data_IF_283794686127
#
_entry.id   IF_283794686127
#
_cell.length_a   1.000
_cell.length_b   1.000
_cell.length_c   1.000
_cell.angle_alpha   90.00
_cell.angle_beta   90.00
_cell.angle_gamma   90.00
#
_symmetry.space_group_name_H-M   'P 1'
#
loop_
_entity.id
_entity.type
_entity.pdbx_description
1 polymer ?
#
# COMPACT_ATOMS: atom_id res chain seq x y z
N UNK A 1 -35.30 -5.30 62.75
CA UNK A 1 -34.70 -4.80 62.44
C UNK A 1 -33.15 -5.01 61.47
N UNK A 2 -32.63 -5.54 62.73
CA UNK A 2 -31.25 -6.43 62.02
C UNK A 2 -31.66 -7.12 61.15
N UNK A 3 -32.33 -8.27 61.49
CA UNK A 3 -32.59 -9.85 60.88
C UNK A 3 -33.44 -9.13 59.56
N UNK A 4 -33.72 -8.51 58.87
CA UNK A 4 -34.71 -7.56 57.91
C UNK A 4 -33.03 -7.13 57.18
N UNK A 5 -32.42 -6.33 57.55
CA UNK A 5 -30.86 -5.62 57.08
C UNK A 5 -30.20 -6.81 56.38
N UNK A 6 -29.88 -7.72 57.59
CA UNK A 6 -28.87 -8.96 57.27
C UNK A 6 -29.50 -9.99 55.69
N UNK A 7 -30.98 -10.29 55.86
CA UNK A 7 -31.82 -10.87 54.50
C UNK A 7 -31.54 -9.48 53.23
N UNK A 8 -31.44 -8.32 53.27
CA UNK A 8 -31.30 -7.43 52.33
C UNK A 8 -30.33 -7.50 51.55
N UNK A 9 -28.86 -7.43 52.68
CA UNK A 9 -27.97 -7.95 52.34
C UNK A 9 -27.48 -8.96 51.36
N UNK A 10 -28.52 -10.14 51.94
CA UNK A 10 -28.08 -11.53 51.54
C UNK A 10 -28.51 -11.16 50.04
N UNK A 11 -29.32 -10.78 49.90
CA UNK A 11 -30.14 -11.02 48.53
C UNK A 11 -29.82 -10.15 47.43
N UNK A 12 -28.94 -8.70 47.72
CA UNK A 12 -28.04 -8.21 47.22
C UNK A 12 -26.80 -9.06 46.82
N UNK A 13 -26.20 -9.49 47.54
CA UNK A 13 -25.11 -10.37 47.47
C UNK A 13 -25.40 -10.96 46.55
N UNK A 14 -26.49 -11.88 46.60
CA UNK A 14 -26.68 -12.91 45.12
C UNK A 14 -26.89 -12.23 43.92
N UNK A 15 -27.88 -11.17 44.10
CA UNK A 15 -27.53 -10.47 42.74
C UNK A 15 -26.86 -9.84 42.44
N UNK A 16 -25.68 -9.65 42.86
CA UNK A 16 -24.40 -8.97 42.49
C UNK A 16 -23.39 -10.11 41.86
N UNK A 17 -23.54 -11.40 42.80
CA UNK A 17 -22.77 -12.75 42.47
C UNK A 17 -23.53 -13.01 40.82
N UNK A 18 -24.61 -12.83 40.65
CA UNK A 18 -25.10 -13.48 39.45
C UNK A 18 -24.73 -12.36 38.00
N UNK A 19 -24.88 -11.43 38.39
CA UNK A 19 -24.17 -10.48 37.89
C UNK A 19 -22.40 -10.58 37.27
N UNK A 20 -21.75 -10.64 38.44
CA UNK A 20 -20.50 -11.28 38.46
C UNK A 20 -20.09 -12.47 37.16
N UNK A 21 -21.23 -13.55 37.73
CA UNK A 21 -20.99 -14.90 36.73
C UNK A 21 -21.28 -14.46 35.17
N UNK A 22 -22.20 -13.73 34.92
CA UNK A 22 -22.46 -13.47 33.61
C UNK A 22 -21.50 -12.31 33.22
N UNK A 23 -20.46 -11.39 33.87
CA UNK A 23 -19.52 -10.72 33.39
C UNK A 23 -18.53 -11.54 32.99
N UNK A 24 -18.08 -12.67 33.70
CA UNK A 24 -17.61 -13.65 33.80
C UNK A 24 -17.07 -14.40 32.43
N UNK A 25 -18.30 -14.97 32.21
CA UNK A 25 -18.61 -15.77 31.11
C UNK A 25 -18.43 -14.95 29.47
N UNK A 26 -19.53 -13.64 29.83
CA UNK A 26 -19.38 -12.23 28.28
C UNK A 26 -17.57 -12.18 28.71
N UNK A 27 -16.68 -12.29 29.48
CA UNK A 27 -15.35 -11.74 29.30
C UNK A 27 -14.72 -13.13 28.60
N UNK A 28 -14.98 -14.39 28.84
CA UNK A 28 -14.50 -15.42 28.51
C UNK A 28 -14.92 -16.01 26.82
N UNK A 29 -15.86 -15.60 26.42
CA UNK A 29 -16.48 -15.36 25.14
C UNK A 29 -15.84 -14.33 24.36
N UNK A 30 -15.72 -12.84 24.73
CA UNK A 30 -15.10 -11.97 24.25
C UNK A 30 -12.98 -12.42 23.82
N UNK A 31 -12.84 -13.31 25.24
CA UNK A 31 -10.88 -13.99 25.31
C UNK A 31 -11.32 -14.67 23.84
N UNK A 32 -11.88 -15.69 24.04
CA UNK A 32 -11.92 -16.86 22.24
C UNK A 32 -12.00 -15.75 21.16
N UNK A 33 -13.26 -14.55 21.30
CA UNK A 33 -13.02 -14.02 19.53
C UNK A 33 -11.95 -13.47 19.53
N UNK A 34 -11.54 -12.40 20.55
CA UNK A 34 -10.10 -11.90 20.16
C UNK A 34 -8.91 -12.98 19.95
N UNK A 35 -8.69 -14.31 19.90
CA UNK A 35 -7.82 -14.96 19.78
C UNK A 35 -8.15 -15.49 18.35
N UNK A 36 -9.46 -15.47 17.84
CA UNK A 36 -9.57 -15.68 16.79
C UNK A 36 -9.93 -14.83 15.57
N UNK A 37 -9.75 -13.56 15.85
CA UNK A 37 -9.34 -12.25 15.48
C UNK A 37 -8.14 -12.03 15.26
N UNK A 38 -7.20 -12.45 16.11
CA UNK A 38 -5.81 -12.45 15.89
C UNK A 38 -5.21 -13.28 14.88
N UNK A 39 -5.67 -14.77 15.00
CA UNK A 39 -5.20 -15.32 13.82
C UNK A 39 -5.29 -15.13 12.46
N UNK A 40 -6.58 -14.62 12.28
CA UNK A 40 -7.50 -13.71 11.04
C UNK A 40 -6.41 -12.95 10.45
N UNK A 41 -6.10 -11.78 11.40
CA UNK A 41 -5.10 -10.93 11.31
C UNK A 41 -3.76 -11.34 10.59
N UNK A 42 -3.25 -12.18 11.55
CA UNK A 42 -1.94 -12.92 10.97
C UNK A 42 -2.03 -13.38 9.43
N UNK A 43 -3.21 -13.87 9.12
CA UNK A 43 -3.48 -14.79 7.85
C UNK A 43 -3.30 -13.68 6.87
N UNK A 44 -4.05 -12.44 7.15
CA UNK A 44 -4.66 -11.34 6.12
C UNK A 44 -3.15 -10.21 6.12
N UNK A 45 -2.23 -10.39 7.18
CA UNK A 45 -0.99 -10.06 6.78
C UNK A 45 -0.33 -10.91 6.01
N UNK A 46 -0.14 -11.83 6.06
CA UNK A 46 0.90 -13.18 5.19
C UNK A 46 0.45 -12.43 4.00
N UNK A 47 -0.80 -12.63 3.40
CA UNK A 47 -1.62 -11.85 2.14
C UNK A 47 -0.88 -11.02 1.35
N UNK A 48 -1.29 -10.00 2.43
CA UNK A 48 -0.42 -8.73 2.08
C UNK A 48 0.82 -8.47 1.27
N UNK A 49 1.45 -9.20 1.98
CA UNK A 49 3.36 -9.87 2.13
C UNK A 49 3.17 -10.10 0.51
N UNK A 50 2.58 -10.89 0.82
CA UNK A 50 3.04 -12.37 -0.44
C UNK A 50 2.18 -11.18 -1.92
N UNK A 51 0.94 -10.39 -1.65
CA UNK A 51 0.53 -9.33 -2.74
C UNK A 51 1.36 -8.54 -3.46
N UNK A 52 2.35 -7.73 -2.37
CA UNK A 52 3.36 -6.91 -2.02
C UNK A 52 3.95 -7.38 -3.03
N UNK A 53 4.74 -8.41 -3.04
CA UNK A 53 5.87 -8.78 -3.62
C UNK A 53 5.05 -9.33 -4.69
N UNK A 54 4.25 -9.88 -5.08
CA UNK A 54 3.84 -10.05 -6.49
C UNK A 54 3.82 -8.43 -7.41
N UNK A 55 3.14 -7.76 -6.81
CA UNK A 55 3.01 -6.54 -7.37
C UNK A 55 4.62 -6.07 -7.73
N UNK A 56 5.76 -6.04 -6.81
CA UNK A 56 6.78 -6.14 -7.48
C UNK A 56 7.74 -6.78 -8.27
N UNK A 57 7.35 -8.23 -8.43
CA UNK A 57 7.85 -8.59 -9.73
C UNK A 57 6.88 -8.46 -10.80
N UNK A 58 5.66 -8.16 -10.47
CA UNK A 58 5.35 -8.04 -12.10
C UNK A 58 5.61 -6.27 -12.37
N UNK A 59 6.07 -5.02 -11.40
CA UNK A 59 6.06 -4.08 -11.97
C UNK A 59 7.78 -3.96 -12.46
N UNK A 60 8.63 -4.89 -12.10
CA UNK A 60 9.65 -4.76 -12.66
C UNK A 60 9.76 -5.69 -13.55
N UNK A 61 8.87 -6.70 -13.94
CA UNK A 61 8.66 -7.35 -15.12
C UNK A 61 8.81 -6.46 -16.28
N UNK A 62 7.40 -5.83 -16.09
CA UNK A 62 6.74 -4.37 -17.04
C UNK A 62 7.78 -3.33 -17.42
N UNK A 63 8.77 -2.97 -16.52
CA UNK A 63 9.48 -2.03 -16.46
C UNK A 63 10.97 -2.64 -17.35
N UNK A 64 10.82 -3.82 -17.23
CA UNK A 64 12.26 -4.75 -17.62
C UNK A 64 13.47 -3.88 -19.01
N UNK A 65 12.35 -3.41 -19.54
CA UNK A 65 12.81 -2.88 -21.07
C UNK A 65 12.68 -1.45 -20.77
N UNK A 66 12.59 -0.87 -19.94
CA UNK A 66 12.43 0.67 -19.61
C UNK A 66 13.43 1.59 -19.66
N UNK A 67 14.04 2.75 -19.86
CA UNK A 67 15.09 2.95 -19.53
C UNK A 67 15.07 4.43 -18.80
N UNK A 68 15.78 4.75 -18.25
CA UNK A 68 15.47 5.87 -17.48
C UNK A 68 16.90 6.98 -18.05
N UNK A 69 16.51 8.58 -18.40
CA UNK A 69 17.26 9.21 -19.17
C UNK A 69 17.47 10.45 -17.90
N UNK A 70 18.60 10.76 -17.38
CA UNK A 70 18.93 12.19 -16.68
C UNK A 70 19.14 13.00 -17.11
N UNK A 71 19.33 14.61 -16.65
CA UNK A 71 19.78 15.64 -16.69
C UNK A 71 19.57 16.10 -18.12
N UNK A 72 18.41 15.81 -18.89
CA UNK A 72 17.94 16.28 -20.09
C UNK A 72 17.13 17.98 -19.71
N UNK A 73 17.80 19.03 -20.03
CA UNK A 73 16.92 20.27 -20.23
C UNK A 73 15.55 19.62 -20.57
N UNK A 74 14.69 20.75 -20.12
CA UNK A 74 13.26 21.01 -20.32
C UNK A 74 13.06 21.62 -21.76
N UNK A 75 13.75 22.12 -22.35
CA UNK A 75 13.70 23.00 -23.46
C UNK A 75 14.14 21.87 -24.82
N UNK A 76 14.81 20.98 -24.65
CA UNK A 76 15.40 20.13 -25.39
C UNK A 76 14.37 18.69 -26.07
N UNK A 77 12.92 19.02 -25.40
CA UNK A 77 12.12 18.16 -25.66
C UNK A 77 10.69 19.20 -26.87
N UNK A 78 11.15 20.47 -26.61
CA UNK A 78 10.31 21.22 -27.35
C UNK A 78 10.29 21.47 -28.74
N UNK A 79 9.31 21.02 -29.32
CA UNK A 79 9.16 20.82 -31.06
C UNK A 79 9.65 19.47 -31.62
N UNK A 80 10.18 18.72 -30.92
CA UNK A 80 10.60 17.11 -30.78
C UNK A 80 10.14 15.64 -30.25
N UNK A 81 9.71 16.70 -29.47
CA UNK A 81 9.28 15.71 -28.11
C UNK A 81 10.41 14.80 -27.40
N UNK A 82 10.02 13.90 -26.67
CA UNK A 82 10.77 12.80 -25.48
C UNK A 82 11.64 11.50 -26.55
N UNK A 83 10.85 11.18 -27.40
CA UNK A 83 11.43 10.54 -29.29
C UNK A 83 12.28 10.90 -29.50
N UNK A 84 12.41 12.25 -30.23
CA UNK A 84 12.87 12.94 -30.78
C UNK A 84 14.61 13.37 -30.46
N UNK A 85 14.34 13.59 -28.87
CA UNK A 85 15.86 13.84 -27.93
C UNK A 85 16.29 12.70 -27.40
N UNK A 86 15.59 11.80 -27.42
CA UNK A 86 16.43 9.89 -27.55
C UNK A 86 16.76 9.77 -28.36
N UNK A 87 16.72 9.65 -29.98
CA UNK A 87 16.94 9.74 -31.11
C UNK A 87 18.41 10.51 -31.53
N UNK A 88 18.39 11.64 -31.12
CA UNK A 88 19.47 12.44 -31.00
C UNK A 88 20.34 11.92 -29.93
N UNK A 89 20.25 11.29 -29.21
CA UNK A 89 21.43 10.74 -28.08
C UNK A 89 21.95 9.54 -28.76
N UNK A 90 20.48 9.00 -29.00
CA UNK A 90 21.34 7.76 -29.87
C UNK A 90 21.97 7.98 -30.92
N UNK A 91 22.32 8.85 -31.81
CA UNK A 91 22.50 9.44 -32.75
C UNK A 91 23.99 10.08 -32.54
N UNK A 92 24.37 10.67 -31.50
CA UNK A 92 25.10 11.58 -30.89
C UNK A 92 26.14 10.70 -29.99
N UNK A 93 26.02 10.01 -29.62
CA UNK A 93 26.22 8.72 -28.59
C UNK A 93 26.58 7.35 -29.11
N UNK A 94 25.56 6.78 -29.46
CA UNK A 94 25.51 5.23 -29.81
C UNK A 94 25.36 5.22 -31.59
N UNK A 95 26.06 5.28 -32.48
CA UNK A 95 26.35 5.76 -33.79
C UNK A 95 26.30 4.30 -34.63
N UNK A 96 26.43 3.73 -33.97
CA UNK A 96 26.09 2.27 -34.33
C UNK A 96 25.25 1.78 -34.08
N UNK A 97 24.01 1.94 -32.76
CA UNK A 97 23.02 1.24 -32.54
C UNK A 97 22.25 1.81 -33.54
N UNK A 98 21.98 2.45 -33.99
CA UNK A 98 21.00 3.44 -35.18
C UNK A 98 21.21 2.66 -36.32
N UNK A 99 22.01 1.84 -36.67
CA UNK A 99 22.21 1.51 -37.76
C UNK A 99 21.94 -0.04 -38.21
N UNK A 100 22.24 -0.71 -36.98
CA UNK A 100 22.06 -2.71 -36.73
C UNK A 100 20.93 -3.09 -35.63
N UNK A 101 19.69 -1.65 -35.45
CA UNK A 101 18.94 -1.98 -34.65
C UNK A 101 17.72 -1.45 -34.74
N UNK A 102 16.44 -2.62 -35.01
CA UNK A 102 15.07 -2.06 -35.30
C UNK A 102 14.88 -1.99 -34.14
N UNK A 103 15.46 -0.72 -33.62
CA UNK A 103 15.41 0.02 -31.79
C UNK A 103 13.76 0.45 -31.84
N UNK A 104 13.11 -0.38 -32.01
CA UNK A 104 11.03 0.32 -31.74
C UNK A 104 11.05 0.41 -30.47
N UNK A 105 10.67 2.05 -30.26
CA UNK A 105 10.61 2.72 -29.03
C UNK A 105 9.31 2.34 -29.10
N UNK A 106 8.58 2.13 -28.08
CA UNK A 106 6.90 1.82 -27.98
C UNK A 106 6.62 3.26 -28.02
N UNK A 107 7.09 3.91 -26.28
CA UNK A 107 6.67 4.88 -26.01
C UNK A 107 8.05 5.82 -25.69
N UNK A 108 7.93 7.08 -25.32
CA UNK A 108 9.08 8.06 -24.55
C UNK A 108 7.90 9.13 -24.70
N UNK A 109 8.60 9.08 -22.76
CA UNK A 109 7.79 10.91 -22.36
C UNK A 109 8.47 11.22 -21.02
N UNK A 110 8.34 12.55 -20.63
CA UNK A 110 9.23 12.72 -19.33
C UNK A 110 8.40 12.75 -17.91
N UNK A 111 9.64 12.09 -16.93
CA UNK A 111 8.68 11.57 -15.73
C UNK A 111 8.94 12.78 -14.77
N UNK A 112 7.94 13.11 -14.00
CA UNK A 112 6.81 12.57 -13.95
C UNK A 112 6.10 13.76 -15.14
N UNK A 113 4.70 12.62 -15.29
CA UNK A 113 3.97 13.08 -16.83
C UNK A 113 3.44 14.84 -16.23
N UNK A 114 3.89 15.45 -16.51
CA UNK A 114 3.28 17.05 -16.44
C UNK A 114 2.64 17.36 -15.06
N UNK A 115 3.52 18.23 -14.17
CA UNK A 115 2.84 18.56 -12.69
C UNK A 115 1.29 19.37 -13.18
N UNK A 116 0.41 18.58 -12.53
CA UNK A 116 -0.94 19.42 -12.20
C UNK A 116 -0.50 20.84 -11.94
N UNK A 117 -0.77 21.60 -12.87
CA UNK A 117 -0.80 23.17 -12.65
C UNK A 117 -1.86 23.87 -11.66
N UNK A 118 -2.09 22.80 -10.88
CA UNK A 118 -3.29 23.44 -9.66
C UNK A 118 -2.17 23.19 -8.74
N UNK A 119 -0.93 24.15 -8.30
CA UNK A 119 -0.13 24.79 -7.26
C UNK A 119 -0.56 26.29 -7.71
N UNK A 120 -1.56 26.33 -7.28
CA UNK A 120 -1.45 27.82 -7.06
C UNK A 120 -1.05 28.76 -6.68
N UNK A 121 0.27 29.34 -6.70
CA UNK A 121 1.31 30.13 -6.26
C UNK A 121 0.31 30.79 -5.11
N UNK A 122 0.09 30.72 -3.90
CA UNK A 122 -0.60 31.68 -2.78
C UNK A 122 0.54 32.70 -2.67
#
# INVERSE_FOLDING_TARGET
>A
ELNNAINEMHNKMEVSNARIEEAERRIGELEDTIIEQEEAEKKREKLIQEHIRRIQELSDTIKQNNIHIIGIPKEEERGKGAEGVLEQIIKGNFPNLGKEADTEIQEAQRTPLRHNMNQSSA
#
